data_IF_754911619323
#
_entry.id   IF_754911619323
#
_cell.length_a   1.000
_cell.length_b   1.000
_cell.length_c   1.000
_cell.angle_alpha   90.00
_cell.angle_beta   90.00
_cell.angle_gamma   90.00
#
_symmetry.space_group_name_H-M   'P 1'
#
loop_
_entity.id
_entity.type
_entity.pdbx_description
1 polymer ?
#
# COMPACT_ATOMS: atom_id res chain seq x y z
N UNK A 1 -1.15 -22.69 -7.30
CA UNK A 1 -0.77 -22.07 -6.75
C UNK A 1 0.24 -21.85 -5.40
N UNK A 2 -0.17 -22.42 -4.61
CA UNK A 2 0.35 -22.55 -3.45
C UNK A 2 1.74 -23.58 -3.29
N UNK A 3 1.46 -24.79 -4.27
CA UNK A 3 2.63 -25.45 -3.92
C UNK A 3 3.57 -24.61 -4.93
N UNK A 4 3.79 -23.69 -5.81
CA UNK A 4 4.93 -23.28 -6.47
C UNK A 4 5.65 -22.81 -5.33
N UNK A 5 5.35 -21.32 -4.59
CA UNK A 5 5.82 -21.25 -3.53
C UNK A 5 6.12 -22.21 -2.27
N UNK A 6 5.60 -22.96 -2.03
CA UNK A 6 5.98 -23.90 -0.91
C UNK A 6 7.40 -24.94 -1.21
N UNK A 7 7.26 -25.06 -2.96
CA UNK A 7 9.16 -25.66 -3.59
C UNK A 7 10.15 -24.36 -3.57
N UNK A 8 9.86 -23.44 -3.64
CA UNK A 8 10.39 -22.11 -3.53
C UNK A 8 10.52 -21.45 -2.51
N UNK A 9 11.14 -21.84 -1.26
CA UNK A 9 10.78 -20.78 -0.23
C UNK A 9 10.86 -19.59 0.08
N UNK A 10 12.39 -19.67 -0.43
CA UNK A 10 13.23 -18.27 -0.80
C UNK A 10 12.55 -16.89 -1.57
N UNK A 11 11.75 -17.49 -2.58
CA UNK A 11 11.26 -17.20 -3.39
C UNK A 11 9.78 -16.23 -2.90
N UNK A 12 8.90 -17.03 -2.15
CA UNK A 12 8.10 -16.24 -1.23
C UNK A 12 8.40 -15.60 -0.35
N UNK A 13 9.72 -15.72 0.39
CA UNK A 13 10.35 -14.35 1.53
C UNK A 13 10.80 -13.14 1.05
N UNK A 14 11.19 -13.22 -0.98
CA UNK A 14 11.50 -12.18 -0.71
C UNK A 14 10.16 -11.51 -1.28
N UNK A 15 9.19 -11.91 -2.33
CA UNK A 15 8.06 -11.15 -2.69
C UNK A 15 7.37 -10.72 -1.02
N UNK A 16 7.03 -11.51 -0.19
CA UNK A 16 6.88 -10.99 1.08
C UNK A 16 7.82 -9.43 1.37
N UNK A 17 8.75 -9.79 1.39
CA UNK A 17 9.72 -8.75 2.26
C UNK A 17 9.07 -7.28 0.95
N UNK A 18 9.08 -7.55 -0.41
CA UNK A 18 9.18 -6.56 -1.39
C UNK A 18 7.64 -6.11 -0.77
N UNK A 19 6.82 -6.33 -0.91
CA UNK A 19 5.49 -6.26 -0.31
C UNK A 19 5.71 -5.49 0.86
N UNK A 20 5.83 -5.70 2.20
CA UNK A 20 5.80 -5.15 3.22
C UNK A 20 6.61 -3.28 2.97
N UNK A 21 7.71 -3.82 2.46
CA UNK A 21 8.52 -2.09 2.01
C UNK A 21 7.90 -1.35 0.90
N UNK A 22 7.27 -2.36 0.10
CA UNK A 22 5.86 -1.01 -0.60
C UNK A 22 5.24 -0.54 0.36
N UNK A 23 4.04 -1.41 0.90
CA UNK A 23 3.61 -1.11 1.90
C UNK A 23 4.12 0.65 2.82
N UNK A 24 5.01 0.03 3.69
CA UNK A 24 5.69 0.54 4.59
C UNK A 24 5.72 2.04 3.64
N UNK A 25 6.44 2.10 2.51
CA UNK A 25 6.68 3.66 1.93
C UNK A 25 5.36 3.94 0.97
N UNK A 26 4.06 3.74 1.04
CA UNK A 26 2.92 3.87 1.20
C UNK A 26 2.09 4.42 2.23
N UNK A 27 2.46 3.88 3.53
CA UNK A 27 1.97 4.67 4.90
C UNK A 27 2.88 5.87 4.84
N UNK A 28 4.00 5.76 4.61
CA UNK A 28 4.58 7.28 4.37
C UNK A 28 3.86 8.01 3.80
N UNK A 29 4.01 8.04 2.51
CA UNK A 29 3.83 9.08 1.72
C UNK A 29 1.71 9.00 1.76
N UNK A 30 0.81 8.52 2.36
CA UNK A 30 -0.30 8.41 2.09
C UNK A 30 -0.76 9.86 3.03
N UNK A 31 -1.41 10.75 2.35
CA UNK A 31 -2.09 11.78 3.23
C UNK A 31 -2.92 11.95 4.19
N UNK A 32 -2.45 11.82 5.54
CA UNK A 32 -4.14 11.76 6.22
C UNK A 32 -4.75 12.77 6.49
N UNK A 33 -6.00 12.73 6.52
CA UNK A 33 -7.51 13.53 6.63
C UNK A 33 -8.63 12.74 7.58
N UNK A 34 -8.93 13.37 8.51
CA UNK A 34 -10.48 12.80 9.24
C UNK A 34 -11.43 12.68 8.39
N UNK A 35 -11.83 13.49 7.38
CA UNK A 35 -12.78 13.09 6.40
C UNK A 35 -11.86 13.47 5.00
N UNK A 36 -12.14 12.82 3.86
CA UNK A 36 -12.12 13.07 2.30
C UNK A 36 -12.87 14.45 2.22
N UNK A 37 -12.40 14.85 1.46
CA UNK A 37 -13.30 16.17 0.42
C UNK A 37 -14.69 16.06 0.25
N UNK A 38 -15.78 16.23 0.97
CA UNK A 38 -16.96 15.99 0.44
C UNK A 38 -18.00 17.06 0.29
N UNK A 39 -17.60 18.29 0.52
CA UNK A 39 -17.98 19.62 0.44
C UNK A 39 -18.00 20.26 -0.90
N UNK A 40 -18.89 20.73 -2.11
CA UNK A 40 -18.44 21.18 -3.14
C UNK A 40 -17.69 22.54 -2.89
N UNK A 41 -15.93 22.49 -3.96
CA UNK A 41 -15.35 23.63 -3.66
C UNK A 41 -16.42 25.15 -3.97
N UNK A 42 -16.21 25.95 -3.16
CA UNK A 42 -17.06 27.44 -2.95
C UNK A 42 -15.27 28.30 -3.42
N UNK A 43 -16.08 29.08 -4.69
CA UNK A 43 -15.29 29.95 -4.78
C UNK A 43 -15.81 31.47 -4.74
N UNK A 44 -15.00 32.19 -3.39
CA UNK A 44 -15.41 33.19 -3.28
C UNK A 44 -14.60 34.27 -4.17
N UNK A 45 -15.26 35.56 -4.59
CA UNK A 45 -14.64 36.29 -5.26
C UNK A 45 -13.98 37.59 -4.51
#
# INVERSE_FOLDING_TARGET
>A
MANFFIRRPIFAWVLAIILMMAGALAILQLPVAQYPTIAPPAVSV
#
